data_IF_723599269615
#
_entry.id   IF_723599269615
#
_cell.length_a   1.000
_cell.length_b   1.000
_cell.length_c   1.000
_cell.angle_alpha   90.00
_cell.angle_beta   90.00
_cell.angle_gamma   90.00
#
_symmetry.space_group_name_H-M   'P 1'
#
loop_
_entity.id
_entity.type
_entity.pdbx_description
1 polymer ?
#
# COMPACT_ATOMS: atom_id res chain seq x y z
N UNK A 1 10.66 -22.65 -3.31
CA UNK A 1 11.54 -22.08 -4.25
C UNK A 1 12.46 -20.99 -4.14
N UNK A 2 13.08 -20.95 -4.92
CA UNK A 2 13.91 -20.12 -4.42
C UNK A 2 13.61 -18.62 -4.87
N UNK A 3 13.78 -17.47 -4.18
CA UNK A 3 13.42 -16.06 -4.20
C UNK A 3 14.13 -15.79 -5.03
N UNK A 4 13.60 -14.65 -6.17
CA UNK A 4 14.75 -14.21 -7.11
C UNK A 4 13.97 -12.62 -6.62
N UNK A 5 15.66 -12.20 -5.64
CA UNK A 5 15.58 -10.98 -4.79
C UNK A 5 15.62 -10.16 -5.87
N UNK A 6 16.60 -10.21 -7.06
CA UNK A 6 16.42 -8.91 -7.50
C UNK A 6 15.40 -8.68 -8.44
N UNK A 7 14.65 -9.49 -9.38
CA UNK A 7 13.22 -9.44 -9.53
C UNK A 7 12.49 -9.05 -8.84
N UNK A 8 12.41 -9.27 -7.32
CA UNK A 8 11.54 -8.80 -6.64
C UNK A 8 12.04 -7.28 -5.96
N UNK A 9 13.17 -7.02 -6.22
CA UNK A 9 13.86 -5.38 -6.34
C UNK A 9 13.26 -5.16 -7.25
N UNK A 10 13.54 -5.25 -8.29
CA UNK A 10 12.81 -4.29 -9.92
C UNK A 10 11.33 -4.16 -10.04
N UNK A 11 10.55 -5.18 -9.33
CA UNK A 11 9.22 -4.84 -9.15
C UNK A 11 9.24 -3.71 -8.22
N UNK A 12 9.11 -3.86 -6.84
CA UNK A 12 9.11 -3.37 -5.88
C UNK A 12 9.16 -1.83 -5.70
N UNK A 13 10.49 -1.80 -6.69
CA UNK A 13 10.75 -0.01 -7.01
C UNK A 13 9.84 0.71 -8.30
N UNK A 14 9.35 -0.33 -8.99
CA UNK A 14 8.49 0.26 -10.05
C UNK A 14 7.07 0.80 -9.42
N UNK A 15 6.36 -0.15 -8.58
CA UNK A 15 5.17 0.54 -7.74
C UNK A 15 5.55 1.23 -6.93
N UNK A 16 6.41 1.70 -5.88
CA UNK A 16 7.16 3.04 -5.53
C UNK A 16 6.61 4.03 -6.43
N UNK A 17 6.98 3.63 -7.67
CA UNK A 17 7.04 5.16 -8.42
C UNK A 17 5.33 5.53 -8.67
N UNK A 18 4.55 3.97 -9.34
CA UNK A 18 3.50 4.35 -9.25
C UNK A 18 2.67 4.71 -8.02
N UNK A 19 3.00 4.49 -6.88
CA UNK A 19 2.35 4.91 -5.40
C UNK A 19 2.56 6.16 -5.56
N UNK A 20 3.71 6.78 -5.46
CA UNK A 20 4.45 8.34 -5.63
C UNK A 20 3.29 9.23 -6.89
N UNK A 21 3.45 8.53 -7.65
CA UNK A 21 2.11 9.41 -8.75
C UNK A 21 0.64 9.31 -8.57
N UNK A 22 0.38 8.44 -8.01
CA UNK A 22 -1.02 8.11 -6.91
C UNK A 22 -1.11 9.42 -6.08
N UNK A 23 -0.01 9.18 -5.16
CA UNK A 23 -0.19 10.23 -3.82
C UNK A 23 -0.17 11.92 -4.67
N UNK A 24 0.94 12.10 -5.59
CA UNK A 24 1.54 13.45 -6.03
C UNK A 24 -0.25 13.74 -7.09
N UNK A 25 -1.09 13.23 -7.78
CA UNK A 25 -1.85 13.58 -8.35
C UNK A 25 -3.14 13.27 -7.41
N UNK A 26 -3.34 12.98 -5.93
CA UNK A 26 -3.96 13.50 -5.11
C UNK A 26 -3.62 15.00 -4.17
N UNK A 27 -2.87 15.66 -4.54
CA UNK A 27 -2.83 16.99 -3.63
C UNK A 27 -3.17 17.97 -5.05
N UNK A 28 -3.78 17.13 -6.08
CA UNK A 28 -4.89 18.36 -7.07
C UNK A 28 -6.28 18.09 -6.58
N UNK A 29 -6.56 17.44 -5.71
CA UNK A 29 -7.56 17.15 -4.89
C UNK A 29 -8.29 17.46 -3.82
N UNK A 30 -9.23 17.94 -3.12
CA UNK A 30 -9.28 17.90 -2.23
C UNK A 30 -9.15 16.92 -1.33
N UNK A 31 -8.23 16.61 -0.21
CA UNK A 31 -7.99 15.49 0.92
C UNK A 31 -8.65 15.51 1.56
N UNK A 32 -9.21 13.89 1.89
CA UNK A 32 -9.93 13.70 3.33
C UNK A 32 -8.82 12.94 4.26
N UNK A 33 -9.54 14.16 5.36
CA UNK A 33 -8.50 13.70 6.53
C UNK A 33 -9.48 13.01 7.50
N UNK A 34 -9.22 11.66 8.24
CA UNK A 34 -9.55 11.22 9.23
C UNK A 34 -8.94 10.33 10.42
N UNK A 35 -9.39 10.47 11.67
CA UNK A 35 -8.47 9.92 12.99
C UNK A 35 -8.26 8.54 12.91
N UNK A 36 -7.65 8.09 13.43
CA UNK A 36 -7.29 6.25 13.62
C UNK A 36 -7.65 6.55 15.16
N UNK A 37 -6.71 6.24 15.79
CA UNK A 37 -7.13 5.93 17.71
C UNK A 37 -7.10 7.23 18.48
N UNK A 38 -6.65 7.82 17.61
CA UNK A 38 -6.64 9.56 18.53
C UNK A 38 -6.85 11.07 17.98
N UNK A 39 -6.89 11.35 18.06
CA UNK A 39 -7.19 12.80 17.67
C UNK A 39 -5.77 13.49 17.01
N UNK A 40 -4.63 13.04 17.55
CA UNK A 40 -3.33 13.50 16.36
C UNK A 40 -2.95 12.21 15.96
N UNK A 41 -3.58 10.84 15.65
CA UNK A 41 -3.27 9.75 14.52
C UNK A 41 -4.10 10.20 13.58
N UNK A 42 -3.25 10.72 12.49
CA UNK A 42 -4.56 11.22 11.20
C UNK A 42 -4.19 9.96 10.08
N UNK A 43 -5.02 9.77 9.26
CA UNK A 43 -5.11 8.93 8.08
C UNK A 43 -5.74 9.52 6.67
N UNK A 44 -5.47 9.37 5.75
CA UNK A 44 -6.29 9.73 4.79
C UNK A 44 -6.50 9.08 3.96
N UNK A 45 -7.64 9.13 2.91
CA UNK A 45 -8.11 8.26 1.73
C UNK A 45 -6.93 7.40 0.71
N UNK A 46 -5.85 8.86 1.02
CA UNK A 46 -4.53 8.19 -0.15
C UNK A 46 -3.94 7.28 0.82
N UNK A 47 -3.74 7.32 1.88
CA UNK A 47 -2.92 6.44 2.71
C UNK A 47 -4.00 4.67 2.81
N UNK A 48 -4.79 4.87 2.86
CA UNK A 48 -6.12 3.65 2.47
C UNK A 48 -5.67 3.41 0.87
N UNK A 49 -5.89 4.46 0.04
CA UNK A 49 -5.79 3.56 -1.23
C UNK A 49 -4.51 2.83 -2.11
N UNK A 50 -3.48 3.45 -0.99
CA UNK A 50 -1.89 3.02 -1.48
C UNK A 50 -1.58 1.89 -0.72
N UNK A 51 -2.15 1.53 0.37
CA UNK A 51 -2.48 0.10 1.47
C UNK A 51 -2.82 -1.01 0.26
N UNK A 52 -4.36 -0.13 0.02
CA UNK A 52 -4.98 -1.68 -0.99
C UNK A 52 -4.05 -1.48 -2.48
N UNK A 53 -3.16 -0.60 -2.95
CA UNK A 53 -2.97 -0.63 -4.21
C UNK A 53 -1.82 -1.70 -4.06
N UNK A 54 -0.81 -1.71 -2.56
CA UNK A 54 0.45 -2.88 -2.50
C UNK A 54 0.13 -4.19 -2.22
N UNK A 55 -1.30 -4.15 -1.89
CA UNK A 55 -2.34 -5.49 -1.39
C UNK A 55 -2.35 -6.21 -2.63
N UNK A 56 -2.65 -5.44 -3.27
CA UNK A 56 -3.82 -6.14 -4.86
C UNK A 56 -2.43 -6.36 -5.58
N UNK A 57 -1.64 -5.30 -5.66
CA UNK A 57 0.04 -6.05 -6.36
C UNK A 57 0.67 -7.26 -5.62
N UNK A 58 1.05 -7.41 -4.81
CA UNK A 58 1.57 -8.68 -3.84
C UNK A 58 0.75 -9.72 -3.85
N UNK A 59 -0.08 -9.31 -4.03
CA UNK A 59 -1.40 -10.84 -4.12
C UNK A 59 -1.70 -11.38 -5.61
N UNK A 60 -1.48 -10.22 -6.69
CA UNK A 60 -0.75 -11.20 -7.63
C UNK A 60 0.01 -11.27 -7.86
N UNK A 61 1.12 -10.81 -7.82
CA UNK A 61 2.21 -11.03 -7.87
C UNK A 61 2.82 -11.73 -7.01
N UNK A 62 2.65 -12.36 -6.22
CA UNK A 62 3.67 -13.27 -5.12
C UNK A 62 2.42 -13.64 -4.28
N UNK A 63 1.20 -14.54 -4.49
CA UNK A 63 0.31 -15.45 -4.12
C UNK A 63 0.78 -15.75 -2.34
N UNK A 64 1.78 -16.56 -2.53
CA UNK A 64 2.38 -16.67 -1.27
C UNK A 64 2.80 -15.84 -0.50
N UNK A 65 3.14 -14.90 -0.52
CA UNK A 65 3.65 -13.70 0.09
C UNK A 65 2.53 -13.07 0.72
N UNK A 66 2.68 -12.63 2.33
CA UNK A 66 1.98 -12.71 3.24
C UNK A 66 2.49 -11.14 3.26
N UNK A 67 1.35 -10.11 3.56
CA UNK A 67 1.06 -9.02 3.92
C UNK A 67 0.95 -8.20 5.11
N UNK A 68 2.06 -7.56 5.65
CA UNK A 68 2.16 -7.15 6.94
C UNK A 68 1.78 -5.05 7.14
N UNK A 69 1.26 -4.86 7.76
CA UNK A 69 1.00 -3.60 7.96
C UNK A 69 1.29 -2.78 9.67
N UNK A 70 1.60 -1.90 9.67
CA UNK A 70 1.60 -1.33 10.89
C UNK A 70 0.49 -1.99 11.66
N UNK A 71 -0.71 -1.63 11.37
CA UNK A 71 -1.64 -2.26 12.23
C UNK A 71 -1.88 -3.75 12.47
N UNK A 72 -0.56 -4.73 11.72
CA UNK A 72 -1.12 -5.91 11.78
C UNK A 72 -1.09 -6.51 10.80
N UNK A 73 -1.11 -8.11 10.70
CA UNK A 73 -0.81 -9.47 9.67
C UNK A 73 -2.49 -9.15 8.79
N UNK A 74 -2.66 -8.73 7.74
CA UNK A 74 -3.74 -9.20 7.26
C UNK A 74 -4.33 -9.83 6.05
N UNK A 75 -5.16 -10.69 6.53
CA UNK A 75 -5.03 -12.32 5.75
C UNK A 75 -6.53 -11.40 4.44
N UNK A 76 -7.37 -10.74 5.02
CA UNK A 76 -8.43 -10.82 3.87
C UNK A 76 -8.17 -9.24 4.09
N UNK A 77 -8.96 -8.82 2.86
CA UNK A 77 -9.21 -7.54 2.24
C UNK A 77 -10.74 -7.00 1.75
N UNK A 78 -10.98 -6.85 2.73
CA UNK A 78 -12.47 -6.33 2.26
C UNK A 78 -12.45 -4.98 2.97
N UNK A 79 -13.00 -3.86 2.18
CA UNK A 79 -13.24 -2.83 2.39
C UNK A 79 -14.53 -2.35 3.02
#
# INVERSE_FOLDING_TARGET
MSNDWCEIEKVAKSWIYEAAQIIKDSFASSIHIETKSNPNDLVTEVDKAIESFFYHKIKEAFPEHFFLEKRGLRKNYNH
#
